data_IF_848934107215
#
_entry.id   IF_848934107215
#
_cell.length_a   1.000
_cell.length_b   1.000
_cell.length_c   1.000
_cell.angle_alpha   90.00
_cell.angle_beta   90.00
_cell.angle_gamma   90.00
#
_symmetry.space_group_name_H-M   'P 1'
#
loop_
_entity.id
_entity.type
_entity.pdbx_description
1 polymer ?
#
# COMPACT_ATOMS: atom_id res chain seq x y z
N UNK A 1 -16.60 -35.14 -54.21
CA UNK A 1 -16.38 -34.80 -52.63
C UNK A 1 -15.67 -33.24 -51.97
N UNK A 2 -14.77 -33.16 -52.68
CA UNK A 2 -13.87 -31.72 -51.92
C UNK A 2 -14.51 -30.54 -51.82
N UNK A 3 -15.64 -30.05 -52.72
CA UNK A 3 -16.00 -28.88 -52.74
C UNK A 3 -17.13 -28.39 -51.23
N UNK A 4 -17.41 -29.28 -50.84
CA UNK A 4 -18.11 -29.03 -49.92
C UNK A 4 -17.06 -29.21 -48.41
N UNK A 5 -15.91 -29.54 -48.74
CA UNK A 5 -14.98 -30.12 -47.30
C UNK A 5 -14.26 -28.49 -47.33
N UNK A 6 -13.56 -27.47 -48.52
CA UNK A 6 -13.53 -26.45 -48.06
C UNK A 6 -14.72 -25.58 -47.82
N UNK A 7 -15.65 -25.67 -48.24
CA UNK A 7 -16.70 -24.71 -47.58
C UNK A 7 -16.75 -24.67 -46.00
N UNK A 8 -16.96 -25.60 -45.75
CA UNK A 8 -17.11 -26.46 -43.99
C UNK A 8 -15.68 -25.77 -43.32
N UNK A 9 -14.55 -26.09 -43.65
CA UNK A 9 -13.47 -25.29 -43.52
C UNK A 9 -13.53 -23.38 -43.10
N UNK A 10 -13.81 -23.23 -44.49
CA UNK A 10 -14.33 -21.68 -44.46
C UNK A 10 -14.74 -20.89 -43.41
N UNK A 11 -16.08 -22.02 -43.62
CA UNK A 11 -17.47 -20.72 -42.64
C UNK A 11 -16.61 -21.27 -40.57
N UNK A 12 -15.98 -22.24 -40.57
CA UNK A 12 -15.53 -22.65 -39.39
C UNK A 12 -14.56 -21.29 -38.89
N UNK A 13 -13.59 -21.43 -39.87
CA UNK A 13 -12.46 -20.37 -39.89
C UNK A 13 -12.92 -19.05 -40.00
N UNK A 14 -14.26 -18.65 -40.55
CA UNK A 14 -15.23 -16.98 -40.92
C UNK A 14 -15.81 -17.51 -39.05
N UNK A 15 -15.87 -18.59 -38.78
CA UNK A 15 -16.84 -18.19 -37.02
C UNK A 15 -15.82 -18.01 -36.05
N UNK A 16 -14.39 -18.50 -36.30
CA UNK A 16 -13.47 -18.59 -35.25
C UNK A 16 -12.88 -17.08 -35.53
N UNK A 17 -12.59 -16.21 -36.32
CA UNK A 17 -12.61 -14.97 -36.49
C UNK A 17 -13.76 -14.04 -35.75
N UNK A 18 -14.84 -14.41 -35.96
CA UNK A 18 -16.07 -14.06 -35.30
C UNK A 18 -15.77 -13.97 -33.95
N UNK A 19 -15.40 -14.76 -33.59
CA UNK A 19 -15.41 -15.40 -31.66
C UNK A 19 -14.25 -14.37 -31.00
N UNK A 20 -13.12 -14.22 -31.95
CA UNK A 20 -11.62 -14.03 -31.57
C UNK A 20 -11.87 -12.13 -31.61
N UNK A 21 -12.64 -11.64 -32.63
CA UNK A 21 -12.74 -10.65 -32.71
C UNK A 21 -13.90 -10.45 -31.46
N UNK A 22 -15.12 -10.86 -31.18
CA UNK A 22 -15.63 -10.74 -30.10
C UNK A 22 -14.89 -10.89 -28.72
N UNK A 23 -14.15 -11.80 -28.39
CA UNK A 23 -13.67 -11.94 -27.51
C UNK A 23 -12.52 -10.84 -27.10
N UNK A 24 -11.89 -10.29 -27.85
CA UNK A 24 -10.93 -9.16 -28.03
C UNK A 24 -11.92 -8.14 -27.84
N UNK A 25 -12.84 -7.74 -28.20
CA UNK A 25 -13.78 -6.16 -28.29
C UNK A 25 -14.39 -6.63 -26.49
N UNK A 26 -14.60 -7.61 -26.24
CA UNK A 26 -14.71 -8.51 -24.88
C UNK A 26 -13.80 -7.84 -23.31
N UNK A 27 -12.61 -7.69 -24.05
CA UNK A 27 -11.22 -7.84 -23.23
C UNK A 27 -11.20 -6.39 -23.08
N UNK A 28 -11.09 -5.56 -23.99
CA UNK A 28 -10.91 -4.00 -24.05
C UNK A 28 -11.74 -3.33 -23.70
N UNK A 29 -12.91 -4.04 -23.60
CA UNK A 29 -14.08 -2.96 -23.29
C UNK A 29 -14.16 -3.32 -21.21
N UNK A 30 -13.35 -4.47 -20.70
CA UNK A 30 -13.26 -4.44 -19.25
C UNK A 30 -11.88 -3.79 -19.01
N UNK A 31 -11.21 -3.44 -19.93
CA UNK A 31 -9.78 -2.66 -19.72
C UNK A 31 -9.99 -1.32 -19.44
N UNK A 32 -10.93 -0.82 -20.17
CA UNK A 32 -11.19 0.35 -20.27
C UNK A 32 -12.40 0.67 -18.77
N UNK A 33 -13.12 -0.28 -18.32
CA UNK A 33 -13.02 0.22 -16.94
C UNK A 33 -12.60 0.40 -15.97
N UNK A 34 -11.72 1.59 -16.19
CA UNK A 34 -11.09 2.03 -15.19
C UNK A 34 -11.23 1.58 -13.66
N UNK A 35 -10.58 1.43 -12.20
CA UNK A 35 -11.23 1.07 -11.36
C UNK A 35 -11.69 2.05 -11.10
N UNK A 36 -13.12 1.90 -10.03
CA UNK A 36 -13.87 2.89 -9.82
C UNK A 36 -13.16 3.69 -8.55
N UNK A 37 -13.33 3.95 -8.31
CA UNK A 37 -12.70 4.61 -6.44
C UNK A 37 -13.83 4.36 -5.55
N UNK A 38 -12.84 3.11 -4.72
CA UNK A 38 -13.65 2.93 -3.50
C UNK A 38 -13.79 3.78 -2.77
N UNK A 39 -14.85 4.50 -2.46
CA UNK A 39 -15.23 5.16 -1.55
C UNK A 39 -15.89 4.28 -0.32
N UNK A 40 -14.78 3.74 0.32
CA UNK A 40 -14.96 3.39 1.88
C UNK A 40 -15.74 4.69 2.51
N UNK A 41 -16.82 4.12 3.18
CA UNK A 41 -17.15 5.03 4.23
C UNK A 41 -16.35 5.38 4.92
N UNK A 42 -15.91 6.38 5.52
CA UNK A 42 -15.36 7.09 6.70
C UNK A 42 -16.22 7.32 8.19
N UNK A 43 -17.31 6.39 7.70
CA UNK A 43 -18.48 6.47 9.09
C UNK A 43 -17.55 5.06 9.67
N UNK A 44 -16.38 5.36 10.61
CA UNK A 44 -15.96 4.38 11.51
C UNK A 44 -17.48 4.14 12.75
N UNK A 45 -16.78 3.27 13.63
CA UNK A 45 -18.07 3.19 14.71
C UNK A 45 -18.14 4.73 15.51
N UNK A 46 -19.17 5.08 16.20
CA UNK A 46 -19.25 6.09 17.64
C UNK A 46 -18.22 6.08 18.98
N UNK A 47 -17.33 6.99 18.63
CA UNK A 47 -16.49 6.95 19.46
C UNK A 47 -17.11 6.96 21.24
N UNK A 48 -18.42 7.57 20.87
CA UNK A 48 -19.14 7.68 22.29
C UNK A 48 -20.32 6.24 22.98
N UNK A 49 -19.99 5.60 21.56
CA UNK A 49 -20.93 4.32 21.94
C UNK A 49 -20.37 3.04 22.20
N UNK A 50 -20.57 2.95 23.50
CA UNK A 50 -19.86 1.78 24.23
C UNK A 50 -20.35 0.00 24.07
N UNK A 51 -21.03 -0.07 23.38
CA UNK A 51 -21.60 -0.87 22.10
C UNK A 51 -21.01 -1.37 20.98
N UNK A 52 -20.32 -0.24 20.56
CA UNK A 52 -20.21 -0.13 18.94
C UNK A 52 -18.82 -1.00 18.96
N UNK A 53 -19.04 -1.98 17.93
CA UNK A 53 -18.07 -2.87 17.83
C UNK A 53 -16.87 -2.26 16.75
N UNK A 54 -15.47 -2.25 17.41
CA UNK A 54 -14.39 -2.07 16.73
C UNK A 54 -13.52 -3.53 16.73
N UNK A 55 -12.64 -3.66 15.43
CA UNK A 55 -12.13 -4.37 15.41
C UNK A 55 -10.66 -4.28 16.20
N UNK A 56 -9.87 -5.42 17.18
CA UNK A 56 -9.39 -5.09 18.04
C UNK A 56 -8.15 -4.86 17.21
N UNK A 57 -7.65 -3.71 17.96
CA UNK A 57 -6.09 -3.58 17.63
C UNK A 57 -5.12 -4.18 18.36
N UNK A 58 -4.25 -4.43 17.25
CA UNK A 58 -3.14 -5.62 18.40
C UNK A 58 -1.57 -4.30 18.39
N UNK A 59 -1.11 -4.36 19.54
CA UNK A 59 0.36 -3.16 19.46
C UNK A 59 0.78 -4.58 19.35
N UNK A 60 2.17 -3.82 18.25
CA UNK A 60 3.53 -5.04 18.18
C UNK A 60 4.71 -3.84 18.50
N UNK A 61 5.19 -4.51 19.49
CA UNK A 61 6.87 -3.05 19.26
C UNK A 61 7.13 -3.52 17.95
N UNK A 62 7.59 -2.86 17.13
CA UNK A 62 8.28 -2.85 16.31
C UNK A 62 10.08 -2.69 17.02
N UNK A 63 10.92 -3.24 16.50
CA UNK A 63 12.08 -3.03 17.49
C UNK A 63 13.06 -3.13 16.15
N UNK A 64 12.58 -1.97 15.39
CA UNK A 64 13.53 -1.83 13.84
C UNK A 64 14.72 -0.94 14.54
N UNK A 65 15.99 -1.97 14.19
CA UNK A 65 17.32 -1.04 14.32
C UNK A 65 17.19 0.56 14.49
N UNK A 66 17.60 1.03 15.66
CA UNK A 66 17.49 2.70 15.49
C UNK A 66 18.78 3.24 14.46
N UNK A 67 18.40 3.74 13.62
CA UNK A 67 19.28 4.66 12.94
C UNK A 67 19.55 5.83 13.33
N UNK A 68 21.07 6.24 14.08
CA UNK A 68 21.43 7.57 14.41
C UNK A 68 21.51 8.24 13.16
N UNK A 69 20.49 9.32 13.31
CA UNK A 69 20.24 10.46 12.43
C UNK A 69 20.91 11.90 12.74
N UNK A 70 21.89 12.02 14.05
CA UNK A 70 22.57 13.17 14.53
C UNK A 70 23.81 13.46 13.31
N UNK A 71 24.04 14.77 12.92
CA UNK A 71 25.32 14.73 12.27
C UNK A 71 26.71 14.82 12.81
N UNK A 72 26.48 14.76 14.31
CA UNK A 72 27.80 14.31 15.15
C UNK A 72 27.58 13.60 16.38
N UNK A 73 28.83 12.80 16.69
CA UNK A 73 28.87 12.14 17.99
C UNK A 73 28.88 13.30 19.09
N UNK A 74 27.50 12.92 20.23
CA UNK A 74 27.74 13.83 21.28
C UNK A 74 29.11 13.93 22.11
N UNK A 75 29.25 15.17 22.75
CA UNK A 75 30.41 15.14 23.73
C UNK A 75 30.22 14.60 24.79
N UNK A 76 31.71 14.03 25.61
CA UNK A 76 31.00 13.19 26.60
C UNK A 76 30.29 14.14 27.34
N UNK A 77 29.67 13.55 28.37
CA UNK A 77 29.15 13.66 29.36
C UNK A 77 29.23 14.42 30.63
N UNK A 78 30.13 14.02 30.99
CA UNK A 78 31.09 14.39 32.19
C UNK A 78 31.70 15.38 31.64
N UNK A 79 32.72 15.47 30.36
CA UNK A 79 33.14 16.99 30.07
C UNK A 79 32.07 18.16 30.05
N UNK A 80 30.94 17.78 29.70
CA UNK A 80 29.81 19.11 29.27
C UNK A 80 29.12 19.40 30.85
N UNK A 81 29.13 17.94 31.90
CA UNK A 81 28.86 19.07 33.02
C UNK A 81 30.11 19.77 34.01
N UNK A 82 31.27 19.16 33.75
CA UNK A 82 32.67 20.05 34.35
C UNK A 82 32.41 21.43 33.62
N UNK A 83 32.01 21.92 32.35
CA UNK A 83 31.79 22.90 31.91
C UNK A 83 30.72 24.28 32.55
N UNK A 84 30.47 23.05 32.69
CA UNK A 84 28.58 23.97 33.38
C UNK A 84 28.41 24.12 34.94
N UNK A 85 29.60 23.40 36.00
CA UNK A 85 29.40 23.28 36.64
C UNK A 85 30.16 24.78 37.83
N UNK A 86 29.76 25.26 38.72
CA UNK A 86 29.66 26.07 38.93
C UNK A 86 30.96 26.39 40.13
N UNK A 87 31.99 27.45 39.57
CA UNK A 87 33.29 26.68 40.98
C UNK A 87 32.65 27.10 42.63
N UNK A 88 33.35 26.46 43.21
CA UNK A 88 33.15 26.68 44.33
C UNK A 88 33.71 28.07 44.99
N UNK A 89 32.81 28.67 45.76
CA UNK A 89 32.90 29.83 46.47
C UNK A 89 34.31 29.61 47.44
N UNK A 90 34.95 30.71 46.75
CA UNK A 90 36.25 30.92 47.95
C UNK A 90 35.65 31.75 49.20
N UNK A 91 35.49 31.15 50.39
CA UNK A 91 35.19 31.59 51.67
C UNK A 91 36.04 32.36 51.97
N UNK A 92 35.96 33.78 52.47
CA UNK A 92 37.42 34.96 53.04
C UNK A 92 37.23 35.40 54.38
#
# INVERSE_FOLDING_TARGET
MLTLSGASSAAASAARGRHVRFYWSLLVAIALVGPLPVTASIAGADPADPAAKVARTGYRSVIAPYSRLRPATPASWRERNGAVTPQPKQDK
#
